data_IF_452176270496
#
_entry.id   IF_452176270496
#
_cell.length_a   1.000
_cell.length_b   1.000
_cell.length_c   1.000
_cell.angle_alpha   90.00
_cell.angle_beta   90.00
_cell.angle_gamma   90.00
#
_symmetry.space_group_name_H-M   'P 1'
#
loop_
_entity.id
_entity.type
_entity.pdbx_description
1 polymer ?
#
# COMPACT_ATOMS: atom_id res chain seq x y z
N UNK A 1 8.22 33.35 7.43
CA UNK A 1 8.23 32.34 6.08
C UNK A 1 8.63 30.93 6.37
N UNK A 2 9.27 30.06 7.16
CA UNK A 2 10.08 28.69 7.02
C UNK A 2 9.12 28.31 8.01
N UNK A 3 8.40 28.85 9.41
CA UNK A 3 7.14 27.85 9.78
C UNK A 3 6.16 27.44 9.29
N UNK A 4 5.66 28.69 8.34
CA UNK A 4 4.44 28.02 7.38
C UNK A 4 5.02 27.39 6.32
N UNK A 5 5.79 27.23 5.52
CA UNK A 5 6.53 25.76 4.67
C UNK A 5 6.69 24.86 5.91
N UNK A 6 7.77 24.62 6.92
CA UNK A 6 7.56 23.38 8.12
C UNK A 6 5.81 23.04 8.18
N UNK A 7 5.23 23.72 8.64
CA UNK A 7 3.55 23.39 9.03
C UNK A 7 2.79 22.47 7.72
N UNK A 8 3.17 22.99 6.46
CA UNK A 8 2.52 22.59 4.88
C UNK A 8 3.53 20.88 5.23
N UNK A 9 4.90 20.73 5.17
CA UNK A 9 5.32 19.30 4.78
C UNK A 9 4.58 18.65 5.95
N UNK A 10 4.41 19.14 7.38
CA UNK A 10 4.17 18.49 8.51
C UNK A 10 2.59 18.13 8.02
N UNK A 11 2.04 18.82 8.13
CA UNK A 11 0.34 18.64 6.95
C UNK A 11 0.25 17.55 6.52
N UNK A 12 1.28 17.45 5.08
CA UNK A 12 1.56 16.72 4.36
C UNK A 12 1.79 15.33 4.86
N UNK A 13 2.69 15.08 5.68
CA UNK A 13 3.27 13.64 6.52
C UNK A 13 2.24 13.09 6.89
N UNK A 14 1.62 13.97 7.89
CA UNK A 14 0.47 14.03 9.10
C UNK A 14 -0.81 13.32 8.30
N UNK A 15 -1.21 14.38 7.53
CA UNK A 15 -2.07 13.83 7.50
C UNK A 15 -2.60 12.92 5.97
N UNK A 16 -1.04 12.08 5.19
CA UNK A 16 -1.08 10.89 4.72
C UNK A 16 -1.32 9.89 5.57
N UNK A 17 -0.30 9.97 6.67
CA UNK A 17 -0.72 8.61 7.90
C UNK A 17 -1.75 9.32 8.57
N UNK A 18 -2.13 9.76 8.64
CA UNK A 18 -3.62 9.78 9.63
C UNK A 18 -5.15 9.28 8.32
N UNK A 19 -4.57 10.02 6.96
CA UNK A 19 -5.75 9.39 6.16
C UNK A 19 -5.66 8.16 5.83
N UNK A 20 -4.31 7.30 5.58
CA UNK A 20 -4.30 5.76 5.74
C UNK A 20 -4.74 5.59 7.03
N UNK A 21 -4.21 5.53 7.50
CA UNK A 21 -4.85 4.63 9.28
C UNK A 21 -6.45 5.01 9.47
N UNK A 22 -7.26 5.86 8.86
CA UNK A 22 -8.58 5.82 8.80
C UNK A 22 -9.19 5.35 7.74
N UNK A 23 -8.95 5.66 6.56
CA UNK A 23 -8.96 4.71 5.43
C UNK A 23 -9.17 3.20 5.28
N UNK A 24 -7.85 2.78 6.55
CA UNK A 24 -7.89 0.97 6.56
C UNK A 24 -9.76 0.43 6.90
N UNK A 25 -9.85 1.52 7.44
CA UNK A 25 -11.63 1.18 8.07
C UNK A 25 -12.25 0.99 6.69
N UNK A 26 -11.95 1.35 5.96
CA UNK A 26 -13.13 1.15 4.27
C UNK A 26 -12.32 0.73 3.26
N UNK A 27 -11.12 0.34 3.34
CA UNK A 27 -10.93 -0.43 2.69
C UNK A 27 -11.34 -1.82 2.19
N UNK A 28 -11.23 -2.64 0.66
CA UNK A 28 -12.20 -3.30 -0.09
C UNK A 28 -13.63 -3.78 0.27
N UNK A 29 -14.30 -2.48 0.81
CA UNK A 29 -15.72 -2.37 0.72
C UNK A 29 -16.22 -1.51 -0.18
N UNK A 30 -17.76 -2.21 -0.19
CA UNK A 30 -18.65 -1.80 -1.47
C UNK A 30 -19.63 -0.76 -1.03
N UNK A 31 -19.59 0.60 -1.29
CA UNK A 31 -20.26 1.17 -0.76
C UNK A 31 -22.05 0.64 -0.17
N UNK A 32 -23.00 -0.58 -0.01
CA UNK A 32 -23.73 -0.82 0.70
C UNK A 32 -23.18 -1.24 2.09
N UNK A 33 -21.85 -2.17 2.00
CA UNK A 33 -21.19 -2.88 3.46
C UNK A 33 -20.97 -1.66 4.04
N UNK A 34 -20.38 -0.08 3.00
CA UNK A 34 -19.93 1.07 4.15
C UNK A 34 -20.90 2.12 4.79
N UNK A 35 -22.69 1.87 3.92
CA UNK A 35 -23.66 2.47 4.19
C UNK A 35 -24.19 1.56 5.69
N UNK A 36 -23.77 0.59 5.96
CA UNK A 36 -24.62 -0.68 6.60
C UNK A 36 -23.38 -0.54 7.37
N UNK A 37 -22.23 -0.34 7.78
CA UNK A 37 -21.59 -0.38 8.92
C UNK A 37 -20.89 0.92 9.23
N UNK A 38 -20.91 2.00 8.75
CA UNK A 38 -20.54 3.14 9.08
C UNK A 38 -21.86 4.12 8.11
N UNK A 39 -23.34 3.79 8.63
CA UNK A 39 -23.79 5.07 8.42
C UNK A 39 -24.33 6.52 8.65
N UNK A 40 -23.39 6.83 9.20
CA UNK A 40 -22.88 8.12 9.95
C UNK A 40 -21.47 8.95 9.54
N UNK A 41 -20.85 7.85 8.48
CA UNK A 41 -19.43 8.08 7.82
C UNK A 41 -18.60 7.21 9.22
N UNK A 42 -17.16 7.29 9.16
CA UNK A 42 -15.85 7.42 9.74
C UNK A 42 -14.99 7.96 9.79
N UNK A 43 -15.14 8.25 11.41
CA UNK A 43 -14.28 9.66 11.65
C UNK A 43 -13.08 9.44 13.05
N UNK A 44 -13.43 8.19 13.68
CA UNK A 44 -12.43 8.01 14.42
C UNK A 44 -12.31 6.72 14.59
N UNK A 45 -11.03 6.36 14.67
CA UNK A 45 -10.20 5.09 14.74
C UNK A 45 -11.02 3.76 15.85
N UNK A 46 -11.59 4.03 16.62
CA UNK A 46 -12.71 3.13 17.45
C UNK A 46 -13.99 2.53 16.83
N UNK A 47 -14.10 3.49 15.67
CA UNK A 47 -15.49 2.66 15.05
C UNK A 47 -15.03 2.30 14.09
N UNK A 48 -13.85 1.48 13.65
CA UNK A 48 -12.98 0.49 12.80
C UNK A 48 -13.38 -0.44 12.76
N UNK A 49 -13.98 -1.01 12.40
CA UNK A 49 -14.75 -2.53 12.44
C UNK A 49 -13.62 -3.58 12.48
N UNK A 50 -13.67 -4.94 13.10
CA UNK A 50 -12.38 -6.14 12.92
C UNK A 50 -13.27 -6.97 11.88
N UNK A 51 -12.25 -6.95 10.63
CA UNK A 51 -12.68 -8.58 9.60
C UNK A 51 -11.18 -9.01 9.55
N UNK A 52 -11.39 -9.74 8.67
CA UNK A 52 -10.08 -11.01 8.23
C UNK A 52 -9.06 -9.62 7.81
N UNK A 53 -9.31 -8.76 7.59
CA UNK A 53 -8.59 -7.71 6.71
C UNK A 53 -8.08 -7.08 7.42
N UNK A 54 -9.09 -6.65 8.59
CA UNK A 54 -8.25 -5.48 9.56
C UNK A 54 -8.08 -5.99 10.84
N UNK A 55 -8.34 -6.93 11.01
CA UNK A 55 -7.98 -7.72 12.15
C UNK A 55 -6.19 -7.74 12.64
N UNK A 56 -5.33 -7.69 11.68
CA UNK A 56 -4.05 -7.37 11.56
C UNK A 56 -3.81 -6.50 12.08
N UNK A 57 -4.20 -5.11 12.12
CA UNK A 57 -4.35 -4.29 12.60
C UNK A 57 -4.67 -3.65 13.75
N UNK A 58 -3.69 -2.97 14.58
CA UNK A 58 -4.00 -2.54 15.77
C UNK A 58 -4.80 -0.85 15.43
N UNK A 59 -5.99 -0.37 16.80
CA UNK A 59 -6.61 0.96 15.95
C UNK A 59 -6.16 1.96 16.39
N UNK A 60 -6.08 2.98 15.28
CA UNK A 60 -4.65 4.27 15.04
C UNK A 60 -3.41 3.26 13.88
N UNK A 61 -3.19 2.20 13.85
CA UNK A 61 -1.89 1.63 13.01
C UNK A 61 -2.32 2.20 11.78
N UNK A 62 -1.25 2.13 10.87
CA UNK A 62 -1.34 2.75 9.19
C UNK A 62 -0.48 1.94 8.67
N UNK A 63 -1.07 1.19 7.46
CA UNK A 63 -1.09 0.34 6.20
C UNK A 63 0.51 0.63 5.75
N UNK A 64 0.79 -0.52 4.59
CA UNK A 64 1.72 -0.21 3.58
C UNK A 64 2.27 0.93 2.84
N UNK A 65 1.09 1.62 2.99
CA UNK A 65 1.26 3.45 1.82
C UNK A 65 2.57 3.99 3.16
N UNK A 66 2.01 4.03 4.30
CA UNK A 66 2.75 5.02 5.25
C UNK A 66 4.29 4.34 5.40
N UNK A 67 4.32 3.05 5.77
CA UNK A 67 5.63 2.77 5.87
C UNK A 67 6.44 3.25 4.73
N UNK A 68 6.00 2.89 3.38
CA UNK A 68 6.77 2.77 2.04
C UNK A 68 6.74 4.55 1.51
N UNK A 69 5.90 5.47 2.28
CA UNK A 69 6.29 7.31 2.26
C UNK A 69 7.65 7.37 3.24
N UNK A 70 7.56 6.82 4.40
CA UNK A 70 8.41 6.61 5.13
C UNK A 70 10.10 6.40 4.78
N UNK A 71 10.30 4.81 3.78
CA UNK A 71 11.17 4.74 3.51
C UNK A 71 11.73 5.34 2.11
N UNK A 72 11.04 6.20 1.65
CA UNK A 72 11.27 7.40 0.55
C UNK A 72 11.78 8.52 0.97
N UNK A 73 11.15 9.04 1.83
CA UNK A 73 11.53 9.69 3.10
C UNK A 73 13.12 9.68 3.60
N UNK A 74 13.13 8.63 4.11
CA UNK A 74 14.66 8.02 4.84
C UNK A 74 15.66 7.97 3.39
N UNK A 75 15.11 7.77 2.51
CA UNK A 75 16.21 7.73 1.42
C UNK A 75 16.17 9.36 0.94
N UNK A 76 15.68 10.54 0.80
CA UNK A 76 15.86 11.55 -0.04
C UNK A 76 16.76 12.40 1.30
N UNK A 77 16.85 12.03 2.71
CA UNK A 77 17.30 12.48 3.55
C UNK A 77 18.91 11.52 3.64
N UNK A 78 18.63 10.71 3.13
CA UNK A 78 20.19 9.81 3.27
C UNK A 78 21.17 10.51 1.81
N UNK A 79 20.26 10.40 0.73
CA UNK A 79 21.51 10.63 -0.18
C UNK A 79 21.18 12.34 -0.51
N UNK A 80 20.24 13.02 0.28
CA UNK A 80 20.26 14.36 -0.26
C UNK A 80 19.41 14.69 -1.88
N UNK A 81 18.75 13.71 -2.54
CA UNK A 81 18.30 13.59 -3.58
C UNK A 81 17.02 12.29 -3.56
N UNK A 82 16.86 12.43 -4.96
CA UNK A 82 15.62 11.05 -5.13
C UNK A 82 16.63 10.22 -5.52
N UNK A 83 16.96 9.12 -5.08
CA UNK A 83 17.58 8.10 -5.54
C UNK A 83 17.12 6.54 -5.83
N UNK A 84 16.42 5.81 -6.35
CA UNK A 84 15.55 4.94 -6.72
C UNK A 84 16.11 3.24 -6.37
N UNK A 85 17.69 3.45 -5.98
CA UNK A 85 18.51 2.43 -5.54
C UNK A 85 18.44 2.29 -4.41
N UNK A 86 18.42 3.61 -3.71
CA UNK A 86 18.42 3.42 -2.03
C UNK A 86 16.83 3.72 -1.85
N UNK A 87 15.92 4.21 -2.30
CA UNK A 87 14.64 3.89 -2.20
C UNK A 87 13.93 2.03 -2.09
N UNK A 88 14.57 2.19 -3.57
CA UNK A 88 14.08 0.10 -3.98
C UNK A 88 14.76 -0.80 -2.54
N UNK A 89 16.11 -0.74 -1.87
CA UNK A 89 16.54 -1.23 -0.80
C UNK A 89 15.53 -0.71 0.32
N UNK A 90 15.39 0.09 0.51
CA UNK A 90 14.57 0.32 1.90
C UNK A 90 13.29 -0.05 1.69
N UNK A 91 12.24 -0.45 0.88
CA UNK A 91 11.58 -0.65 0.43
C UNK A 91 11.52 -2.44 0.59
N UNK A 92 12.63 -3.13 0.25
CA UNK A 92 13.08 -4.05 0.43
C UNK A 92 13.40 -4.40 1.97
N UNK A 93 14.37 -3.76 2.27
CA UNK A 93 14.35 -3.92 3.89
C UNK A 93 12.79 -3.79 4.97
N UNK A 94 12.41 -2.80 4.63
CA UNK A 94 11.16 -3.14 5.28
C UNK A 94 10.02 -4.22 5.00
N UNK A 95 10.42 -4.76 3.70
CA UNK A 95 8.98 -5.78 3.49
C UNK A 95 9.71 -6.94 3.80
N UNK A 96 11.53 -7.21 4.59
CA UNK A 96 11.69 -8.43 5.41
C UNK A 96 11.66 -8.29 6.87
N UNK A 97 10.97 -7.18 7.07
CA UNK A 97 10.80 -6.64 8.90
C UNK A 97 9.76 -7.53 9.18
N UNK A 98 10.00 -7.93 10.08
CA UNK A 98 8.66 -8.88 10.74
C UNK A 98 7.63 -8.52 10.94
N UNK A 99 7.56 -6.57 11.90
CA UNK A 99 6.49 -5.60 11.71
C UNK A 99 5.90 -5.43 10.27
N UNK A 100 6.52 -5.49 9.18
CA UNK A 100 5.71 -5.27 7.87
C UNK A 100 4.40 -5.83 7.41
N UNK A 101 3.62 -5.26 7.12
CA UNK A 101 2.35 -5.45 7.44
C UNK A 101 1.28 -4.90 6.17
N UNK A 102 0.38 -5.20 5.44
CA UNK A 102 -0.47 -4.54 4.33
C UNK A 102 -0.11 -4.65 2.75
N UNK A 103 1.47 -5.20 2.88
CA UNK A 103 1.62 -4.86 1.31
C UNK A 103 1.11 -5.76 0.10
N UNK A 104 0.23 -5.46 -0.61
CA UNK A 104 -0.10 -5.90 -1.43
C UNK A 104 0.69 -6.98 -2.64
N UNK A 105 -0.10 -8.23 -2.82
CA UNK A 105 0.44 -9.40 -3.17
C UNK A 105 1.33 -8.96 -4.58
N UNK A 106 0.93 -8.20 -5.21
CA UNK A 106 2.22 -7.57 -6.34
C UNK A 106 2.83 -6.69 -6.13
N UNK A 107 3.19 -6.17 -5.31
CA UNK A 107 4.18 -5.22 -4.80
C UNK A 107 5.02 -6.27 -4.14
N UNK A 108 4.39 -7.03 -3.14
CA UNK A 108 5.77 -8.23 -2.70
C UNK A 108 6.23 -8.89 -3.56
N UNK A 109 5.47 -9.01 -4.60
CA UNK A 109 6.27 -10.12 -5.83
C UNK A 109 7.58 -9.29 -6.47
N UNK A 110 6.92 -8.09 -6.33
CA UNK A 110 8.13 -7.24 -6.55
C UNK A 110 9.48 -6.81 -5.82
N UNK A 111 9.04 -6.62 -4.62
CA UNK A 111 9.99 -6.70 -3.75
C UNK A 111 11.28 -7.63 -3.34
N UNK A 112 10.72 -9.35 -3.48
CA UNK A 112 11.00 -9.96 -3.14
C UNK A 112 12.06 -10.77 -5.18
N UNK A 113 11.73 -10.14 -5.52
CA UNK A 113 12.83 -10.18 -7.27
C UNK A 113 14.01 -10.26 -6.69
N UNK A 114 15.06 -11.19 -7.20
CA UNK A 114 16.22 -10.98 -6.82
C UNK A 114 17.23 -10.12 -6.98
N UNK A 115 16.79 -9.38 -8.09
CA UNK A 115 17.38 -8.08 -8.82
C UNK A 115 17.00 -6.64 -8.62
N UNK A 116 15.80 -6.57 -7.38
CA UNK A 116 14.99 -5.92 -7.32
C UNK A 116 15.63 -5.01 -7.01
N UNK A 117 16.43 -4.15 -6.18
CA UNK A 117 17.49 -3.32 -5.42
C UNK A 117 18.25 -2.68 -6.83
N UNK A 118 19.09 -3.94 -7.47
CA UNK A 118 19.93 -3.30 -8.64
C UNK A 118 18.71 -2.46 -9.88
N UNK A 119 17.92 -3.39 -10.40
CA UNK A 119 17.16 -2.67 -11.42
C UNK A 119 15.58 -3.15 -11.14
N UNK A 120 15.10 -1.88 -10.45
CA UNK A 120 13.83 -1.26 -9.29
C UNK A 120 12.71 -1.53 -10.36
N UNK A 121 12.94 -0.47 -11.37
CA UNK A 121 12.06 -0.36 -12.87
C UNK A 121 12.13 -1.95 -13.23
N UNK A 122 12.98 -2.82 -13.46
CA UNK A 122 12.74 -3.46 -14.75
C UNK A 122 12.07 -4.71 -13.80
N UNK A 123 12.06 -5.06 -12.70
CA UNK A 123 11.86 -5.94 -12.01
C UNK A 123 10.08 -5.36 -11.69
N UNK A 124 9.62 -4.30 -11.48
CA UNK A 124 8.22 -3.43 -11.49
C UNK A 124 7.73 -4.37 -12.90
N UNK A 125 8.66 -3.87 -13.49
CA UNK A 125 7.70 -4.01 -15.89
C UNK A 125 7.92 -5.49 -15.52
N UNK A 126 8.66 -6.10 -15.26
CA UNK A 126 8.49 -7.80 -15.41
C UNK A 126 7.05 -8.31 -14.79
N UNK A 127 7.35 -7.90 -13.27
CA UNK A 127 5.95 -8.69 -12.10
C UNK A 127 4.64 -7.77 -13.01
N UNK A 128 4.38 -6.74 -13.77
CA UNK A 128 3.63 -6.34 -13.90
C UNK A 128 2.86 -6.88 -15.36
N UNK A 129 3.87 -6.96 -15.98
CA UNK A 129 3.19 -8.01 -17.81
C UNK A 129 3.17 -9.15 -17.00
N UNK A 130 3.61 -9.64 -16.02
CA UNK A 130 3.59 -11.48 -15.85
C UNK A 130 2.09 -11.33 -15.82
N UNK A 131 0.97 -10.23 -14.67
CA UNK A 131 0.14 -10.48 -13.83
C UNK A 131 -0.96 -9.88 -15.09
N UNK A 132 -0.58 -9.25 -15.99
CA UNK A 132 -1.44 -8.81 -17.04
C UNK A 132 -1.94 -10.78 -18.06
N UNK A 133 -0.80 -11.25 -17.97
CA UNK A 133 -0.97 -12.15 -18.66
C UNK A 133 -1.98 -13.91 -18.05
N UNK A 134 -1.69 -13.75 -16.44
CA UNK A 134 -2.59 -14.39 -15.59
C UNK A 134 -3.94 -13.81 -15.71
N UNK A 135 -4.43 -12.26 -15.52
CA UNK A 135 -5.26 -11.64 -15.68
C UNK A 135 -6.49 -12.18 -17.07
N UNK A 136 -5.37 -12.22 -18.15
CA UNK A 136 -5.79 -12.83 -19.13
C UNK A 136 -6.58 -13.64 -19.68
N UNK A 137 -5.79 -15.19 -18.78
CA UNK A 137 -5.83 -16.50 -18.57
C UNK A 137 -7.09 -16.66 -18.11
N UNK A 138 -7.11 -16.53 -16.72
CA UNK A 138 -8.67 -16.50 -15.39
C UNK A 138 -9.54 -15.81 -16.65
N UNK A 139 -9.58 -14.90 -17.41
CA UNK A 139 -10.82 -14.34 -18.23
C UNK A 139 -10.79 -14.93 -19.24
N UNK A 140 -10.32 -15.61 -20.23
CA UNK A 140 -10.69 -16.77 -20.82
C UNK A 140 -11.47 -17.69 -20.39
N UNK A 141 -10.55 -18.40 -19.21
CA UNK A 141 -11.29 -19.44 -18.14
C UNK A 141 -12.78 -19.17 -17.95
N UNK A 142 -13.08 -18.11 -17.58
CA UNK A 142 -14.36 -17.56 -16.80
C UNK A 142 -15.27 -17.60 -17.90
N UNK A 143 -15.19 -16.93 -19.16
CA UNK A 143 -15.77 -16.53 -20.27
C UNK A 143 -16.26 -18.22 -20.67
N UNK A 144 -15.22 -19.26 -20.84
CA UNK A 144 -15.50 -20.65 -21.66
C UNK A 144 -16.12 -21.39 -20.56
N UNK A 145 -16.63 -20.89 -19.28
CA UNK A 145 -17.48 -21.67 -18.26
C UNK A 145 -19.10 -21.12 -18.79
N UNK A 146 -19.49 -19.79 -19.16
CA UNK A 146 -20.49 -19.27 -19.11
C UNK A 146 -21.49 -18.90 -20.63
N UNK A 147 -20.17 -20.27 -21.55
CA UNK A 147 -20.55 -20.72 -23.08
C UNK A 147 -21.49 -21.90 -22.84
N UNK A 148 -21.20 -22.90 -21.95
CA UNK A 148 -21.61 -24.45 -21.92
C UNK A 148 -23.43 -24.27 -20.58
N UNK A 149 -23.77 -23.53 -20.42
CA UNK A 149 -25.17 -23.53 -20.03
C UNK A 149 -26.08 -22.80 -20.88
#
# INVERSE_FOLDING_TARGET
MMQQKNNLIYGCLFGQAIGDALGLGTEFMSKAELANNYPTGLTEYHQIIKDYHRSIFQPGAWSDDTDMMICIANAMIQDSKINLHTIAKNFQDWAHAPEACGVGQTTYKVLAFADYTEKPQQAAELIWRMSRKEMQLTGRLCALQLSDS
#
